data_IF_978803320243
#
_entry.id   IF_978803320243
#
_cell.length_a   1.000
_cell.length_b   1.000
_cell.length_c   1.000
_cell.angle_alpha   90.00
_cell.angle_beta   90.00
_cell.angle_gamma   90.00
#
_symmetry.space_group_name_H-M   'P 1'
#
loop_
_entity.id
_entity.type
_entity.pdbx_description
1 polymer ?
#
# COMPACT_ATOMS: atom_id res chain seq x y z
N UNK A 1 -15.75 -13.56 52.99
CA UNK A 1 -16.58 -12.23 52.55
C UNK A 1 -15.48 -12.01 51.17
N UNK A 2 -15.91 -12.57 49.76
CA UNK A 2 -15.41 -12.12 48.66
C UNK A 2 -15.35 -10.06 48.65
N UNK A 3 -14.20 -9.51 48.72
CA UNK A 3 -14.22 -7.98 47.88
C UNK A 3 -14.89 -7.69 47.08
N UNK A 4 -15.67 -7.39 46.67
CA UNK A 4 -16.31 -6.20 45.18
C UNK A 4 -15.71 -5.35 44.79
N UNK A 5 -15.36 -5.63 43.54
CA UNK A 5 -14.19 -4.51 42.64
C UNK A 5 -14.79 -3.38 42.86
N UNK A 6 -14.13 -2.20 43.25
CA UNK A 6 -14.72 -0.49 42.93
C UNK A 6 -14.37 -0.29 41.91
N UNK A 7 -16.07 -0.15 41.30
CA UNK A 7 -16.11 1.26 40.31
C UNK A 7 -15.41 2.48 40.20
N UNK A 8 -14.31 2.10 38.85
CA UNK A 8 -13.85 3.58 38.41
C UNK A 8 -14.62 4.76 38.23
N UNK A 9 -14.56 5.68 38.54
CA UNK A 9 -15.64 7.02 38.54
C UNK A 9 -15.50 7.49 36.99
N UNK A 10 -16.25 7.04 36.44
CA UNK A 10 -16.47 7.58 34.79
C UNK A 10 -16.58 9.43 35.31
N UNK A 11 -15.38 9.50 34.51
CA UNK A 11 -15.10 11.08 34.21
C UNK A 11 -16.16 12.07 33.27
N UNK A 12 -17.60 11.93 33.76
CA UNK A 12 -18.11 12.22 32.29
C UNK A 12 -17.55 13.95 31.60
N UNK A 13 -16.36 14.31 30.69
CA UNK A 13 -16.19 15.21 30.10
C UNK A 13 -17.38 16.11 29.40
N UNK A 14 -18.02 16.75 30.07
CA UNK A 14 -19.00 17.69 29.88
C UNK A 14 -19.07 18.17 27.80
N UNK A 15 -20.23 17.91 27.17
CA UNK A 15 -19.62 18.18 25.78
C UNK A 15 -19.18 19.74 25.89
N UNK A 16 -17.76 19.89 25.29
CA UNK A 16 -17.30 21.04 24.49
C UNK A 16 -18.85 21.75 24.09
N UNK A 17 -19.09 23.19 25.16
CA UNK A 17 -19.99 24.49 24.49
C UNK A 17 -19.52 24.95 23.60
N UNK A 18 -19.49 24.99 22.14
CA UNK A 18 -19.01 25.68 21.38
C UNK A 18 -19.74 26.76 20.51
N UNK A 19 -20.26 27.65 21.54
CA UNK A 19 -21.06 28.84 21.84
C UNK A 19 -19.96 29.70 22.08
N UNK A 20 -18.83 29.65 21.90
CA UNK A 20 -17.57 31.01 22.87
C UNK A 20 -18.07 32.31 21.74
N UNK A 21 -18.79 32.79 22.63
CA UNK A 21 -18.72 34.29 22.20
C UNK A 21 -18.98 34.58 20.55
N UNK A 22 -20.24 34.34 19.93
CA UNK A 22 -20.48 34.94 18.80
C UNK A 22 -19.24 34.93 17.54
N UNK A 23 -18.32 33.91 17.96
CA UNK A 23 -17.37 33.60 16.57
C UNK A 23 -18.11 32.65 15.92
N UNK A 24 -18.32 32.94 14.65
CA UNK A 24 -18.41 31.57 13.62
C UNK A 24 -16.90 30.59 13.63
N UNK A 25 -17.24 29.51 14.07
CA UNK A 25 -16.25 28.71 13.90
C UNK A 25 -16.42 28.02 12.48
N UNK A 26 -15.12 28.10 12.20
CA UNK A 26 -14.98 27.29 10.68
C UNK A 26 -14.86 26.25 10.48
N UNK A 27 -16.23 25.54 9.92
CA UNK A 27 -16.11 24.48 9.61
C UNK A 27 -15.14 23.12 9.34
N UNK A 28 -15.02 22.35 9.67
CA UNK A 28 -13.14 21.27 9.21
C UNK A 28 -13.72 20.76 7.56
N UNK A 29 -12.64 21.04 6.97
CA UNK A 29 -12.82 20.66 5.39
C UNK A 29 -13.18 19.50 4.95
N UNK A 30 -14.18 19.08 3.78
CA UNK A 30 -14.64 18.52 3.43
C UNK A 30 -14.31 17.35 2.10
N UNK A 31 -13.47 17.96 1.95
CA UNK A 31 -12.86 17.53 0.36
C UNK A 31 -11.28 17.05 0.54
N UNK A 32 -11.44 16.03 1.53
CA UNK A 32 -9.80 15.34 1.98
C UNK A 32 -10.25 14.26 1.24
N UNK A 33 -9.09 13.53 0.95
CA UNK A 33 -8.94 12.39 -0.22
C UNK A 33 -9.02 11.20 1.07
N UNK A 34 -9.84 10.06 0.73
CA UNK A 34 -9.80 9.04 1.42
C UNK A 34 -8.70 8.21 1.95
N UNK A 35 -8.30 7.24 3.06
CA UNK A 35 -7.39 6.59 3.52
C UNK A 35 -6.89 5.48 2.38
N UNK A 36 -7.62 5.15 1.26
CA UNK A 36 -7.73 4.34 0.44
C UNK A 36 -7.16 4.99 -0.62
N UNK A 37 -7.61 6.36 -0.97
CA UNK A 37 -6.81 7.35 -2.08
C UNK A 37 -5.52 7.52 -1.18
N UNK A 38 -5.24 8.01 -0.12
CA UNK A 38 -3.88 8.06 0.03
C UNK A 38 -3.01 7.14 -0.18
N UNK A 39 -3.27 5.91 0.58
CA UNK A 39 -2.43 4.76 0.92
C UNK A 39 -1.88 4.41 -0.97
N UNK A 40 -2.96 4.25 -1.85
CA UNK A 40 -3.02 3.66 -3.49
C UNK A 40 -1.99 5.45 -3.95
N UNK A 41 -2.27 6.40 -3.42
CA UNK A 41 -1.25 6.99 -3.82
C UNK A 41 0.15 7.58 -3.47
N UNK A 42 0.48 6.80 -2.02
CA UNK A 42 1.80 6.78 -1.74
C UNK A 42 2.40 5.53 -2.52
N UNK A 43 1.68 4.57 -2.82
CA UNK A 43 2.09 3.20 -3.98
C UNK A 43 2.20 3.96 -4.88
N UNK A 44 1.56 4.80 -5.54
CA UNK A 44 1.37 5.32 -7.32
C UNK A 44 2.90 6.16 -6.81
N UNK A 45 3.20 6.90 -5.62
CA UNK A 45 4.00 7.72 -5.87
C UNK A 45 5.77 7.23 -5.40
N UNK A 46 5.52 5.95 -4.91
CA UNK A 46 6.68 5.00 -4.91
C UNK A 46 7.28 4.30 -5.76
N UNK A 47 6.29 4.01 -6.89
CA UNK A 47 6.16 3.74 -8.42
C UNK A 47 7.22 4.46 -9.23
N UNK A 48 6.90 6.08 -8.61
CA UNK A 48 7.92 7.20 -10.03
C UNK A 48 9.55 6.96 -9.48
N UNK A 49 9.87 5.94 -8.72
CA UNK A 49 11.30 5.49 -8.26
C UNK A 49 11.87 4.42 -9.21
N UNK A 50 10.94 3.71 -9.57
CA UNK A 50 11.23 2.81 -10.83
C UNK A 50 11.65 3.28 -11.79
N UNK A 51 12.84 2.62 -12.14
CA UNK A 51 14.03 2.70 -13.11
C UNK A 51 13.56 2.32 -14.73
N UNK A 52 12.47 0.85 -14.41
CA UNK A 52 12.02 -0.19 -15.65
C UNK A 52 11.16 1.17 -16.60
N UNK A 53 11.53 1.32 -17.92
CA UNK A 53 10.86 1.88 -18.97
C UNK A 53 9.68 1.59 -19.27
N UNK A 54 9.29 0.34 -19.03
CA UNK A 54 7.82 -0.33 -19.70
C UNK A 54 6.77 -0.13 -18.72
N UNK A 55 7.44 -0.25 -16.97
CA UNK A 55 5.91 -0.49 -16.30
C UNK A 55 6.71 0.08 -14.69
N UNK A 56 6.35 0.94 -14.35
CA UNK A 56 6.61 1.40 -13.50
C UNK A 56 5.27 1.08 -11.87
N UNK A 57 5.72 0.15 -11.43
CA UNK A 57 4.70 -0.64 -9.83
C UNK A 57 5.19 -0.07 -8.84
N UNK A 58 4.70 0.62 -7.68
CA UNK A 58 4.53 0.81 -6.39
C UNK A 58 4.07 0.15 -5.63
N UNK A 59 4.20 -0.04 -4.20
CA UNK A 59 3.63 -0.71 -2.99
C UNK A 59 3.81 0.04 -2.20
N UNK A 60 2.57 -0.18 -1.23
CA UNK A 60 2.32 0.36 0.15
C UNK A 60 2.04 -0.20 1.11
N UNK A 61 2.84 -1.02 2.33
CA UNK A 61 1.96 -1.79 3.48
C UNK A 61 1.51 -0.51 4.21
N UNK A 62 0.40 -1.39 5.48
CA UNK A 62 -0.07 -0.10 5.96
C UNK A 62 -0.82 -1.55 7.21
N UNK A 63 -0.59 -0.78 7.80
CA UNK A 63 -1.00 -1.67 9.28
C UNK A 63 -1.92 -1.27 9.64
N UNK A 64 -2.95 -2.18 10.64
CA UNK A 64 -4.65 -2.03 10.83
C UNK A 64 -4.97 -0.52 11.69
N UNK A 65 -3.83 0.00 12.02
CA UNK A 65 -3.63 1.50 12.81
C UNK A 65 -3.37 2.47 11.65
N UNK A 66 -3.55 2.36 10.60
CA UNK A 66 -3.05 2.78 9.30
C UNK A 66 -1.87 3.78 9.28
N UNK A 67 -0.92 2.92 9.93
CA UNK A 67 0.73 3.62 9.29
C UNK A 67 1.52 2.83 8.78
N UNK A 68 1.72 3.93 7.90
CA UNK A 68 2.56 3.17 6.58
C UNK A 68 3.90 2.55 7.42
N UNK A 69 4.13 0.73 7.10
CA UNK A 69 5.10 0.43 7.65
C UNK A 69 6.16 -0.56 6.73
N UNK A 70 5.90 -0.41 5.24
CA UNK A 70 6.86 -0.50 4.21
C UNK A 70 6.54 0.19 2.95
N UNK A 71 7.33 0.60 2.03
CA UNK A 71 7.13 1.05 0.72
C UNK A 71 7.68 0.35 -0.12
N UNK A 72 7.56 0.04 -1.39
CA UNK A 72 8.32 -0.39 -2.64
C UNK A 72 7.92 -0.10 -3.79
N UNK A 73 8.87 -0.24 -4.92
CA UNK A 73 9.24 -0.09 -6.49
C UNK A 73 9.29 -1.12 -6.73
N UNK A 74 9.38 -1.40 -7.85
CA UNK A 74 9.74 -2.58 -8.62
C UNK A 74 11.45 -1.71 -9.15
N UNK A 75 12.30 -2.63 -9.24
CA UNK A 75 13.78 -2.59 -9.52
C UNK A 75 14.78 -3.56 -9.60
N UNK A 76 16.42 -3.33 -9.93
CA UNK A 76 17.04 -4.53 -9.69
C UNK A 76 17.61 -4.59 -8.10
N UNK A 77 18.08 -5.84 -7.60
CA UNK A 77 18.74 -5.88 -6.20
C UNK A 77 19.79 -5.02 -6.04
N UNK A 78 19.79 -4.34 -4.52
CA UNK A 78 21.02 -3.85 -4.26
C UNK A 78 22.31 -4.28 -4.83
N UNK A 79 23.10 -3.74 -5.38
CA UNK A 79 24.03 -4.06 -5.69
C UNK A 79 24.36 -4.15 -7.38
N UNK A 80 23.19 -4.61 -8.18
CA UNK A 80 22.99 -4.91 -9.42
C UNK A 80 22.92 -3.06 -10.62
N UNK A 81 24.22 -2.87 -11.04
CA UNK A 81 23.51 -1.62 -11.49
C UNK A 81 22.30 -1.35 -12.29
N UNK A 82 22.04 -0.59 -12.40
CA UNK A 82 20.82 -0.58 -13.61
C UNK A 82 21.41 0.14 -14.74
N UNK A 83 22.45 0.46 -15.16
CA UNK A 83 22.76 0.17 -16.21
C UNK A 83 23.90 -0.99 -16.95
N UNK A 84 23.95 -1.89 -16.32
CA UNK A 84 24.63 -3.10 -16.58
C UNK A 84 23.27 -4.29 -16.56
N UNK A 85 22.75 -4.28 -16.33
CA UNK A 85 21.02 -5.25 -16.08
C UNK A 85 20.74 -4.73 -17.45
N UNK A 86 19.58 -5.87 -17.97
CA UNK A 86 18.61 -5.28 -19.18
C UNK A 86 17.88 -5.24 -18.64
N UNK A 87 17.10 -4.09 -19.36
CA UNK A 87 15.23 -3.83 -19.16
C UNK A 87 15.01 -4.56 -20.14
N UNK A 88 14.94 -4.90 -21.02
CA UNK A 88 13.95 -5.86 -22.05
C UNK A 88 12.64 -6.58 -21.55
N UNK A 89 12.00 -6.59 -22.35
CA UNK A 89 11.04 -7.41 -22.33
C UNK A 89 10.90 -9.03 -23.64
N UNK A 90 11.33 -8.59 -24.07
CA UNK A 90 11.69 -9.45 -25.58
C UNK A 90 13.21 -10.16 -25.65
N UNK A 91 13.09 -11.38 -26.11
CA UNK A 91 14.68 -11.83 -26.55
C UNK A 91 14.92 -13.34 -25.33
N UNK A 92 15.84 -13.19 -25.42
CA UNK A 92 16.20 -14.57 -24.55
C UNK A 92 16.69 -14.65 -23.39
N UNK A 93 15.72 -15.06 -22.73
CA UNK A 93 15.50 -14.65 -20.92
C UNK A 93 16.48 -14.36 -20.44
N UNK A 94 17.87 -14.34 -20.59
CA UNK A 94 18.75 -13.56 -19.40
C UNK A 94 19.41 -12.43 -20.26
N UNK A 95 18.61 -12.00 -21.11
CA UNK A 95 18.64 -11.02 -21.85
C UNK A 95 16.79 -9.99 -21.32
N UNK A 96 16.60 -10.24 -20.65
CA UNK A 96 15.23 -9.50 -20.29
C UNK A 96 15.71 -9.33 -19.07
N UNK A 97 14.67 -8.14 -18.64
CA UNK A 97 14.31 -7.64 -16.95
C UNK A 97 13.69 -9.06 -15.69
N UNK A 98 13.42 -10.02 -16.63
CA UNK A 98 12.27 -10.83 -15.88
C UNK A 98 12.92 -11.49 -14.78
N UNK A 99 14.46 -12.14 -14.73
CA UNK A 99 14.88 -12.94 -13.94
C UNK A 99 15.51 -11.79 -12.44
N UNK A 100 15.29 -10.71 -13.34
CA UNK A 100 16.09 -9.96 -11.83
C UNK A 100 15.34 -8.71 -11.37
N UNK A 101 14.70 -8.26 -11.70
CA UNK A 101 13.69 -7.37 -11.23
C UNK A 101 12.63 -7.92 -9.97
N UNK A 102 13.41 -7.27 -8.75
CA UNK A 102 12.36 -7.27 -7.90
C UNK A 102 11.09 -7.09 -7.98
N UNK A 103 9.83 -7.40 -7.72
CA UNK A 103 8.46 -6.48 -7.91
C UNK A 103 8.37 -5.58 -6.73
N UNK A 104 7.62 -4.89 -6.83
CA UNK A 104 7.13 -3.69 -6.09
C UNK A 104 7.05 -4.37 -4.48
N UNK A 105 6.23 -5.03 -4.70
CA UNK A 105 5.10 -5.74 -3.00
C UNK A 105 6.67 -6.22 -2.44
N UNK A 106 7.76 -7.18 -3.11
CA UNK A 106 8.80 -7.64 -2.53
C UNK A 106 9.45 -7.20 -1.65
N UNK A 107 9.63 -6.00 -2.63
CA UNK A 107 10.48 -4.51 -1.95
C UNK A 107 9.64 -3.75 -0.68
N UNK A 108 8.54 -4.13 -0.81
CA UNK A 108 7.77 -3.72 0.22
C UNK A 108 7.63 -4.04 1.16
N UNK A 109 7.91 -5.18 1.34
CA UNK A 109 7.89 -6.42 2.41
C UNK A 109 9.34 -6.28 2.97
N UNK A 110 10.39 -6.56 2.22
CA UNK A 110 11.58 -6.37 2.34
C UNK A 110 12.31 -4.95 3.45
N UNK A 111 11.67 -3.68 2.99
CA UNK A 111 11.99 -2.35 3.05
C UNK A 111 11.21 -2.52 4.67
N UNK A 112 10.49 -3.30 5.06
CA UNK A 112 10.10 -2.64 6.38
C UNK A 112 11.26 -2.87 7.48
N UNK A 113 10.35 -1.68 8.48
CA UNK A 113 11.16 -1.19 9.64
C UNK A 113 11.24 -2.24 10.63
N UNK A 114 11.04 -3.83 10.48
CA UNK A 114 11.28 -4.27 11.57
C UNK A 114 9.86 -4.63 12.14
N UNK A 115 8.92 -4.61 11.52
CA UNK A 115 7.64 -4.73 12.32
C UNK A 115 7.05 -5.75 12.10
N UNK A 116 6.10 -6.32 12.62
CA UNK A 116 5.58 -7.68 12.28
C UNK A 116 4.24 -6.95 11.18
N UNK A 117 4.30 -7.79 10.04
CA UNK A 117 2.94 -7.36 9.14
C UNK A 117 1.97 -8.29 8.85
N UNK A 118 1.93 -8.59 10.23
CA UNK A 118 0.68 -9.40 10.25
C UNK A 118 -0.54 -8.69 10.46
N UNK A 119 -1.84 -9.10 9.81
CA UNK A 119 -2.92 -8.51 10.11
C UNK A 119 -2.60 -6.53 9.07
N UNK A 120 -1.80 -6.64 8.59
CA UNK A 120 -1.05 -5.43 7.73
C UNK A 120 -2.03 -5.82 6.33
N UNK A 121 -2.20 -4.46 5.67
CA UNK A 121 -2.68 -4.05 4.12
C UNK A 121 -2.02 -4.01 3.28
N UNK A 122 -2.11 -4.22 1.88
CA UNK A 122 -0.81 -3.38 0.87
C UNK A 122 -1.67 -2.88 0.17
N UNK A 123 -1.31 -1.95 -0.40
CA UNK A 123 -1.62 -1.61 -1.49
C UNK A 123 -0.90 -1.56 -2.47
N UNK A 124 -1.12 -1.47 -3.90
CA UNK A 124 -0.43 -1.81 -5.68
C UNK A 124 -0.93 -1.47 -6.81
N UNK A 125 -0.46 -0.92 -7.02
CA UNK A 125 -0.60 -0.65 -8.55
C UNK A 125 -1.39 -1.34 -9.68
N UNK A 126 -0.45 -2.46 -9.66
CA UNK A 126 -1.08 -3.89 -10.27
C UNK A 126 -1.12 -5.02 -8.88
N UNK A 127 -2.54 -5.96 -9.26
CA UNK A 127 -2.58 -6.97 -8.78
C UNK A 127 -1.81 -7.88 -8.58
N UNK A 128 -1.17 -8.75 -7.40
CA UNK A 128 0.15 -9.20 -7.12
C UNK A 128 0.43 -10.48 -8.12
N UNK A 129 1.73 -10.92 -8.96
CA UNK A 129 1.92 -11.93 -9.47
C UNK A 129 1.86 -13.25 -8.62
N UNK A 130 1.66 -14.26 -8.97
CA UNK A 130 2.24 -15.50 -8.10
C UNK A 130 3.12 -15.80 -6.79
N UNK A 131 3.83 -15.02 -7.33
CA UNK A 131 5.75 -14.92 -6.86
C UNK A 131 5.28 -13.76 -5.10
N UNK A 132 4.74 -13.13 -6.04
CA UNK A 132 4.43 -11.81 -4.91
C UNK A 132 3.86 -12.12 -3.81
N UNK A 133 2.47 -12.99 -4.50
CA UNK A 133 1.19 -13.37 -3.44
C UNK A 133 1.87 -14.24 -2.31
N UNK A 134 2.60 -15.25 -2.74
CA UNK A 134 3.27 -15.83 -1.63
C UNK A 134 3.82 -15.08 -0.47
N UNK A 135 4.91 -14.22 -1.08
CA UNK A 135 5.22 -13.41 0.22
C UNK A 135 4.63 -12.51 1.05
N UNK A 136 3.63 -12.15 0.29
CA UNK A 136 2.34 -11.59 1.13
C UNK A 136 1.82 -12.17 1.98
N UNK A 137 1.86 -13.74 1.91
CA UNK A 137 0.76 -15.33 2.14
C UNK A 137 1.63 -15.17 3.87
N UNK A 138 3.09 -15.27 3.51
CA UNK A 138 3.91 -15.73 4.55
C UNK A 138 4.50 -14.86 5.34
N UNK A 139 4.46 -13.24 5.31
CA UNK A 139 4.68 -12.14 5.84
C UNK A 139 3.63 -12.00 6.45
N UNK A 140 2.25 -12.48 6.32
CA UNK A 140 1.25 -12.26 7.21
C UNK A 140 -0.07 -11.42 6.92
N UNK A 141 0.25 -10.53 5.80
CA UNK A 141 -0.80 -9.87 5.35
C UNK A 141 -2.18 -10.10 4.72
N UNK A 142 -3.10 -9.41 5.15
CA UNK A 142 -4.35 -9.97 5.35
C UNK A 142 -5.29 -9.28 4.23
N UNK A 143 -4.86 -8.21 3.43
CA UNK A 143 -5.95 -7.48 2.43
C UNK A 143 -4.56 -7.15 1.07
N UNK A 144 -5.01 -7.25 0.70
CA UNK A 144 -4.41 -7.03 -0.95
C UNK A 144 -5.47 -5.80 -1.68
N UNK A 145 -5.17 -4.41 -1.69
CA UNK A 145 -5.95 -3.43 -2.20
C UNK A 145 -5.16 -2.97 -3.51
N UNK A 146 -5.43 -3.15 -4.93
CA UNK A 146 -5.18 -3.33 -6.22
C UNK A 146 -5.66 -2.00 -6.91
N UNK A 147 -5.47 -1.47 -7.62
CA UNK A 147 -5.90 -0.13 -8.64
C UNK A 147 -5.89 -1.22 -9.95
N UNK A 148 -5.37 -2.09 -10.26
CA UNK A 148 -5.48 -2.63 -12.22
C UNK A 148 -5.19 -3.89 -11.81
N UNK A 149 -6.07 -4.70 -12.45
CA UNK A 149 -6.34 -6.21 -12.70
C UNK A 149 -5.79 -6.64 -13.96
N UNK A 150 -5.11 -5.85 -14.68
CA UNK A 150 -5.31 -6.08 -16.26
C UNK A 150 -4.98 -7.76 -16.83
N UNK A 151 -4.25 -8.51 -15.78
CA UNK A 151 -3.88 -9.89 -16.09
C UNK A 151 -4.59 -10.80 -15.83
N UNK A 152 -5.83 -10.39 -15.42
CA UNK A 152 -6.80 -11.34 -14.33
C UNK A 152 -6.65 -12.66 -14.92
N UNK A 153 -6.57 -12.60 -16.02
CA UNK A 153 -7.37 -14.19 -16.91
C UNK A 153 -5.72 -15.01 -17.30
N UNK A 154 -4.89 -14.38 -16.83
CA UNK A 154 -3.70 -15.07 -16.80
C UNK A 154 -3.30 -16.48 -16.31
N UNK A 155 -2.79 -17.58 -16.18
CA UNK A 155 -2.55 -18.34 -15.22
C UNK A 155 -1.61 -18.02 -14.42
N UNK A 156 -0.41 -17.33 -13.86
CA UNK A 156 0.04 -16.48 -12.72
C UNK A 156 -0.86 -15.67 -11.83
N UNK A 157 -1.80 -14.82 -13.03
CA UNK A 157 -2.72 -14.30 -11.90
C UNK A 157 -3.79 -15.17 -11.09
N UNK A 158 -3.77 -15.94 -11.92
CA UNK A 158 -5.63 -17.10 -11.47
C UNK A 158 -4.84 -18.11 -10.36
N UNK A 159 -3.50 -18.37 -10.38
CA UNK A 159 -2.69 -19.01 -9.43
C UNK A 159 -2.61 -18.10 -8.05
N UNK A 160 -2.10 -17.09 -7.99
CA UNK A 160 -2.17 -15.76 -7.56
C UNK A 160 -3.83 -15.66 -6.56
N UNK A 161 -4.68 -15.77 -7.07
CA UNK A 161 -5.88 -15.16 -6.14
C UNK A 161 -6.52 -16.89 -5.62
N UNK A 162 -5.97 -17.80 -6.30
CA UNK A 162 -6.25 -19.09 -5.58
C UNK A 162 -5.34 -19.34 -4.41
N UNK A 163 -4.02 -19.38 -4.34
CA UNK A 163 -3.24 -18.62 -3.09
C UNK A 163 -4.08 -18.25 -2.14
N UNK A 164 -4.15 -16.77 -2.21
CA UNK A 164 -5.06 -15.57 -1.82
C UNK A 164 -6.31 -16.45 -1.11
N UNK A 165 -7.15 -16.60 -1.94
CA UNK A 165 -8.63 -17.47 -1.60
C UNK A 165 -8.15 -18.62 0.10
N UNK A 166 -6.95 -19.24 -0.57
CA UNK A 166 -6.76 -20.44 0.42
C UNK A 166 -6.39 -20.13 1.71
N UNK A 167 -5.29 -19.35 1.52
CA UNK A 167 -4.73 -18.51 2.75
C UNK A 167 -5.60 -17.64 3.57
N UNK A 168 -6.87 -17.17 2.84
CA UNK A 168 -8.28 -16.54 3.85
C UNK A 168 -7.43 -15.14 3.81
N UNK A 169 -6.83 -14.74 2.70
CA UNK A 169 -6.49 -12.96 2.37
C UNK A 169 -7.57 -12.41 1.32
N UNK A 170 -7.79 -11.41 1.92
CA UNK A 170 -8.76 -10.59 0.98
C UNK A 170 -8.34 -9.77 0.13
N UNK A 171 -8.86 -9.68 -1.03
CA UNK A 171 -8.34 -8.78 -2.22
C UNK A 171 -9.52 -7.79 -2.55
N UNK A 172 -9.24 -6.49 -2.99
CA UNK A 172 -10.12 -5.86 -3.61
C UNK A 172 -9.75 -4.80 -4.27
N UNK A 173 -10.20 -4.15 -5.68
CA UNK A 173 -10.20 -2.66 -6.12
C UNK A 173 -10.17 -1.84 -5.19
N UNK A 174 -9.23 -0.58 -5.38
CA UNK A 174 -9.82 0.57 -4.32
C UNK A 174 -10.87 1.34 -5.28
N UNK A 175 -11.96 1.84 -4.01
CA UNK A 175 -12.77 2.81 -4.25
C UNK A 175 -12.90 4.15 -4.61
N UNK A 176 -12.61 4.93 -5.77
CA UNK A 176 -12.31 5.93 -5.58
C UNK A 176 -12.88 6.92 -6.87
N UNK A 177 -13.55 7.98 -6.89
CA UNK A 177 -13.67 9.17 -8.10
C UNK A 177 -12.58 9.91 -8.48
N UNK A 178 -11.46 9.53 -7.69
CA UNK A 178 -10.67 10.40 -7.92
C UNK A 178 -9.60 9.97 -9.29
N UNK A 179 -9.75 10.73 -10.51
CA UNK A 179 -8.61 10.76 -11.39
C UNK A 179 -6.95 11.19 -11.85
N UNK A 180 -6.65 11.82 -10.56
CA UNK A 180 -5.84 12.78 -10.23
C UNK A 180 -5.60 13.21 -8.72
N UNK A 181 -4.23 13.20 -8.76
CA UNK A 181 -3.88 13.52 -7.36
C UNK A 181 -2.15 14.61 -7.95
N UNK A 182 -2.32 16.04 -7.71
CA UNK A 182 -0.73 16.71 -7.96
C UNK A 182 -0.52 17.17 -7.24
N UNK A 183 0.74 16.72 -7.17
CA UNK A 183 2.08 17.36 -6.17
C UNK A 183 2.48 18.62 -7.03
N UNK A 184 2.64 19.47 -6.35
CA UNK A 184 3.01 20.84 -6.89
C UNK A 184 4.40 21.25 -5.92
N UNK A 185 5.70 21.03 -6.16
CA UNK A 185 6.73 21.33 -5.51
C UNK A 185 7.28 23.25 -5.43
N UNK A 186 6.33 23.91 -5.93
CA UNK A 186 6.72 25.29 -6.01
C UNK A 186 6.28 26.38 -4.29
N UNK A 187 6.37 25.60 -3.72
CA UNK A 187 6.46 26.25 -1.98
C UNK A 187 5.15 27.24 -2.05
N UNK A 188 4.59 27.56 -2.86
CA UNK A 188 3.41 28.83 -3.19
C UNK A 188 2.00 28.63 -2.57
N UNK A 189 1.57 27.02 -2.50
CA UNK A 189 0.49 26.69 -2.12
C UNK A 189 0.62 25.43 -0.72
N UNK A 190 0.97 25.86 0.24
CA UNK A 190 0.92 25.21 1.71
C UNK A 190 -0.48 25.63 2.54
#
# INVERSE_FOLDING_TARGET
MPLEPKSKPSLLIPPINLQLNNQILMPKRTDYITWDEYFMGVALLSGKRSKDPSTQVGACIVSPQNKIVGAGYNGLPIGCSDDEFPWDKTGELLNTKYPYVCHAELNAILNNIGMDLSGCRIYTALFPCNECSKAIIQAGIMEVVYLSDKYAETDIFVASKRMLIAAGVSYRSVQTNLHKIELVFDGKKV
#
